data_IF_370448161778
#
_entry.id   IF_370448161778
#
_cell.length_a   1.000
_cell.length_b   1.000
_cell.length_c   1.000
_cell.angle_alpha   90.00
_cell.angle_beta   90.00
_cell.angle_gamma   90.00
#
_symmetry.space_group_name_H-M   'P 1'
#
loop_
_entity.id
_entity.type
_entity.pdbx_description
1 polymer ?
#
# COMPACT_ATOMS: atom_id res chain seq x y z
N UNK A 1 18.97 -34.65 19.03
CA UNK A 1 18.85 -33.35 18.63
C UNK A 1 19.58 -33.36 17.32
N UNK A 2 18.16 -33.57 15.78
CA UNK A 2 18.40 -33.08 14.69
C UNK A 2 17.49 -33.38 14.11
N UNK A 3 16.18 -32.58 13.10
CA UNK A 3 15.07 -32.83 12.58
C UNK A 3 14.26 -31.46 12.85
N UNK A 4 15.05 -30.36 12.38
CA UNK A 4 14.85 -29.60 11.13
C UNK A 4 12.83 -29.82 10.34
N UNK A 5 12.22 -28.67 11.04
CA UNK A 5 11.38 -27.79 9.91
C UNK A 5 10.77 -28.69 9.24
N UNK A 6 9.79 -29.26 9.11
CA UNK A 6 8.08 -29.17 8.19
C UNK A 6 7.65 -28.03 7.99
N UNK A 7 7.69 -27.58 6.90
CA UNK A 7 7.30 -27.21 5.28
C UNK A 7 6.03 -26.86 6.15
N UNK A 8 5.84 -25.38 6.46
CA UNK A 8 5.12 -24.62 6.33
C UNK A 8 4.79 -23.70 4.50
N UNK A 9 4.08 -24.56 3.67
CA UNK A 9 4.09 -24.32 2.51
C UNK A 9 4.20 -23.15 1.37
N UNK A 10 5.41 -22.51 0.92
CA UNK A 10 6.05 -21.43 0.05
C UNK A 10 4.85 -22.03 -1.17
N UNK A 11 4.02 -21.50 -1.40
CA UNK A 11 3.71 -21.05 -3.11
C UNK A 11 4.57 -20.43 -4.19
N UNK A 12 4.92 -21.65 -4.90
CA UNK A 12 5.79 -20.25 -5.86
C UNK A 12 4.82 -19.96 -6.71
N UNK A 13 4.53 -18.92 -6.96
CA UNK A 13 3.57 -17.72 -7.91
C UNK A 13 3.22 -16.25 -7.99
N UNK A 14 3.95 -15.57 -6.60
CA UNK A 14 3.54 -14.49 -7.05
C UNK A 14 4.66 -13.36 -8.13
N UNK A 15 4.68 -13.34 -9.02
CA UNK A 15 4.93 -12.41 -10.09
C UNK A 15 4.47 -11.33 -9.48
N UNK A 16 5.50 -10.65 -8.52
CA UNK A 16 5.15 -9.22 -7.96
C UNK A 16 5.45 -8.29 -9.03
N UNK A 17 4.73 -8.52 -10.07
CA UNK A 17 4.46 -6.65 -10.91
C UNK A 17 3.84 -5.60 -10.36
N UNK A 18 5.32 -5.49 -10.07
CA UNK A 18 5.15 -3.98 -9.08
C UNK A 18 4.44 -2.80 -9.85
N UNK A 19 3.16 -2.80 -10.55
CA UNK A 19 2.33 -1.67 -10.94
C UNK A 19 1.75 -1.20 -10.03
N UNK A 20 2.61 -0.65 -8.74
CA UNK A 20 1.79 0.07 -8.05
C UNK A 20 1.34 1.83 -8.39
N UNK A 21 -0.05 1.47 -8.57
CA UNK A 21 -0.76 3.48 -9.06
C UNK A 21 -0.09 3.96 -7.72
N UNK A 22 0.34 5.09 -8.43
CA UNK A 22 0.80 6.85 -7.81
C UNK A 22 -0.19 7.06 -6.70
N UNK A 23 -0.17 7.13 -5.23
CA UNK A 23 -1.12 7.33 -4.53
C UNK A 23 -0.90 8.58 -3.51
N UNK A 24 -2.14 9.79 -3.86
CA UNK A 24 -1.92 10.75 -3.29
C UNK A 24 -3.07 10.77 -1.61
N UNK A 25 -1.94 10.86 -0.54
CA UNK A 25 -2.88 11.07 0.71
C UNK A 25 -2.73 12.47 1.31
N UNK A 26 -3.91 13.17 1.23
CA UNK A 26 -4.44 14.21 1.96
C UNK A 26 -3.72 14.50 3.60
N UNK A 27 -2.88 15.61 3.40
CA UNK A 27 -2.19 15.59 5.12
C UNK A 27 -3.36 15.80 5.77
N UNK A 28 -4.57 16.71 5.48
CA UNK A 28 -5.49 17.55 6.23
C UNK A 28 -6.89 16.62 7.04
N UNK A 29 -7.10 15.45 5.76
CA UNK A 29 -8.31 14.71 6.09
C UNK A 29 -8.17 13.37 5.53
N UNK A 30 -6.67 13.12 5.64
CA UNK A 30 -6.67 11.76 5.07
C UNK A 30 -6.78 11.04 4.07
N UNK A 31 -7.49 11.93 3.25
CA UNK A 31 -8.15 11.22 2.12
C UNK A 31 -6.93 10.79 0.86
N UNK A 32 -7.34 9.33 0.12
CA UNK A 32 -6.11 8.77 -0.87
C UNK A 32 -7.13 9.03 -1.76
N UNK A 33 -5.87 9.70 -2.98
CA UNK A 33 -6.57 9.54 -4.16
C UNK A 33 -5.20 9.04 -5.39
N UNK A 34 -5.90 7.65 -5.81
CA UNK A 34 -5.17 7.14 -7.03
C UNK A 34 -5.30 7.54 -8.33
N UNK A 35 -4.12 7.84 -8.97
CA UNK A 35 -3.77 8.73 -10.26
C UNK A 35 -2.24 9.22 -10.27
N UNK A 36 -1.65 9.19 -11.58
CA UNK A 36 -0.64 9.88 -12.10
C UNK A 36 -0.20 11.35 -10.92
N UNK A 37 -0.67 11.99 -10.80
CA UNK A 37 -0.75 13.74 -10.47
C UNK A 37 -1.63 13.76 -9.45
N UNK A 38 -1.36 14.86 -8.25
CA UNK A 38 -1.80 14.94 -7.29
C UNK A 38 -3.42 16.13 -7.82
N UNK A 39 -4.15 15.85 -7.89
CA UNK A 39 -5.34 17.59 -7.58
C UNK A 39 -4.79 18.74 -6.38
N UNK A 40 -5.14 19.73 -7.35
CA UNK A 40 -4.72 21.03 -6.58
C UNK A 40 -6.01 21.17 -5.17
N UNK A 41 -6.99 20.61 -5.61
CA UNK A 41 -8.08 21.12 -4.19
C UNK A 41 -8.20 19.68 -4.09
N UNK A 42 -8.77 19.12 -2.78
CA UNK A 42 -9.05 18.15 -2.24
C UNK A 42 -10.50 17.85 -2.18
N UNK A 43 -11.23 17.47 -2.83
CA UNK A 43 -12.49 17.08 -2.81
C UNK A 43 -13.74 16.77 -1.53
N UNK A 44 -12.68 16.13 -0.39
CA UNK A 44 -12.99 15.93 0.54
C UNK A 44 -13.23 17.03 1.63
N UNK A 45 -11.67 17.73 1.55
CA UNK A 45 -12.31 18.78 2.37
C UNK A 45 -12.09 20.78 2.07
N UNK A 46 -12.10 20.71 0.36
CA UNK A 46 -12.07 21.72 -0.35
C UNK A 46 -10.86 22.86 0.02
N UNK A 47 -10.08 22.23 1.00
CA UNK A 47 -8.59 23.14 0.92
C UNK A 47 -7.69 22.92 0.31
N UNK A 48 -6.75 24.00 0.03
CA UNK A 48 -5.69 23.86 -0.33
C UNK A 48 -4.59 22.49 0.08
N UNK A 49 -4.45 22.00 -1.30
CA UNK A 49 -4.50 20.52 -1.82
C UNK A 49 -3.04 19.79 -1.15
N UNK A 50 -2.65 19.91 0.18
CA UNK A 50 -1.30 19.24 0.22
C UNK A 50 -1.27 17.43 0.45
N UNK A 51 -1.12 17.25 -0.55
CA UNK A 51 -1.01 15.33 -0.63
C UNK A 51 0.33 15.43 -0.52
N UNK A 52 0.47 14.14 0.34
CA UNK A 52 1.99 13.64 0.44
C UNK A 52 1.65 12.21 -0.32
N UNK A 53 3.37 11.83 -1.29
CA UNK A 53 2.19 10.45 -1.93
C UNK A 53 2.82 9.42 -0.90
N UNK A 54 1.92 8.50 -1.11
CA UNK A 54 2.00 7.19 -0.48
C UNK A 54 2.25 6.18 -1.09
N UNK A 55 3.42 4.76 -0.69
CA UNK A 55 3.44 4.26 -1.14
C UNK A 55 2.62 2.52 -0.51
N UNK A 56 1.66 2.46 -1.37
CA UNK A 56 0.63 1.57 -1.33
C UNK A 56 1.51 -0.08 -1.26
N UNK A 57 2.91 -0.40 -0.49
CA UNK A 57 3.41 -1.63 -0.59
C UNK A 57 2.45 -2.17 0.23
N UNK A 58 0.95 -2.52 -0.14
CA UNK A 58 0.48 -3.61 0.81
C UNK A 58 1.44 -4.85 1.15
N UNK A 59 2.07 -4.62 2.22
CA UNK A 59 2.79 -6.28 2.29
C UNK A 59 2.17 -7.05 3.22
N UNK A 60 2.24 -8.33 2.27
CA UNK A 60 1.26 -9.29 2.99
C UNK A 60 1.45 -10.18 3.98
N UNK A 61 2.96 -9.58 4.56
CA UNK A 61 3.49 -10.18 6.06
C UNK A 61 2.90 -9.32 7.26
N UNK A 62 2.10 -8.37 7.46
CA UNK A 62 1.02 -8.45 8.12
C UNK A 62 -0.62 -9.06 8.21
N UNK A 63 -0.54 -9.90 7.79
CA UNK A 63 -1.27 -10.90 7.92
C UNK A 63 -0.87 -12.00 9.30
N UNK A 64 -1.06 -11.64 10.33
CA UNK A 64 -0.85 -12.93 11.49
C UNK A 64 -2.49 -12.97 11.99
N UNK A 65 -2.44 -13.82 11.01
CA UNK A 65 -3.24 -15.15 11.16
C UNK A 65 -2.55 -16.06 12.59
N UNK A 66 -3.53 -16.11 13.73
CA UNK A 66 -3.44 -16.81 14.46
C UNK A 66 -4.00 -18.25 14.05
#
# INVERSE_FOLDING_TARGET
MAGESREYGHWPGIVQMRTGIPSWKCSRCNFVFKGDDAPKTCPLCHKDAEFEMIKDYRDFSDIDMD
#
